data_IF_792612241252
#
_entry.id   IF_792612241252
#
_cell.length_a   1.000
_cell.length_b   1.000
_cell.length_c   1.000
_cell.angle_alpha   90.00
_cell.angle_beta   90.00
_cell.angle_gamma   90.00
#
_symmetry.space_group_name_H-M   'P 1'
#
loop_
_entity.id
_entity.type
_entity.pdbx_description
1 polymer ?
#
# COMPACT_ATOMS: atom_id res chain seq x y z
N UNK A 1 -61.06 -1.42 -33.84
CA UNK A 1 -60.28 -1.76 -32.67
C UNK A 1 -60.56 -3.69 -32.67
N UNK A 2 -59.28 -3.94 -32.42
CA UNK A 2 -59.27 -5.66 -31.94
C UNK A 2 -57.57 -5.66 -31.91
N UNK A 3 -56.92 -5.76 -30.78
CA UNK A 3 -55.64 -6.13 -30.21
C UNK A 3 -55.17 -7.49 -30.01
N UNK A 4 -54.13 -7.75 -30.75
CA UNK A 4 -53.75 -9.55 -31.12
C UNK A 4 -53.13 -9.25 -29.58
N UNK A 5 -53.35 -10.45 -28.94
CA UNK A 5 -52.35 -11.19 -27.97
C UNK A 5 -51.67 -12.64 -29.01
N UNK A 6 -50.61 -12.71 -28.33
CA UNK A 6 -50.05 -13.59 -28.60
C UNK A 6 -48.97 -13.71 -27.06
N UNK A 7 -49.57 -14.81 -26.61
CA UNK A 7 -48.75 -15.67 -25.58
C UNK A 7 -47.71 -16.71 -26.17
N UNK A 8 -46.96 -16.85 -25.87
CA UNK A 8 -45.48 -18.30 -26.31
C UNK A 8 -45.37 -18.79 -24.71
N UNK A 9 -45.85 -20.25 -24.92
CA UNK A 9 -45.66 -20.80 -24.23
C UNK A 9 -44.24 -21.64 -23.86
N UNK A 10 -43.95 -21.86 -22.28
CA UNK A 10 -42.54 -22.32 -22.08
C UNK A 10 -41.75 -23.52 -22.43
N UNK A 11 -40.28 -23.75 -22.30
CA UNK A 11 -40.06 -24.87 -22.27
C UNK A 11 -38.70 -25.08 -22.84
N UNK A 12 -37.24 -24.78 -23.37
CA UNK A 12 -36.51 -25.81 -22.50
C UNK A 12 -36.03 -26.90 -22.78
N UNK A 13 -34.96 -27.78 -23.35
CA UNK A 13 -33.96 -27.70 -23.18
C UNK A 13 -32.71 -28.32 -24.24
N UNK A 14 -32.05 -27.87 -24.28
CA UNK A 14 -31.00 -28.42 -25.21
C UNK A 14 -29.58 -27.81 -25.35
N UNK A 15 -28.55 -27.52 -23.83
CA UNK A 15 -27.45 -26.94 -24.09
C UNK A 15 -26.63 -28.43 -23.43
N UNK A 16 -25.45 -28.20 -23.89
CA UNK A 16 -24.61 -29.19 -23.41
C UNK A 16 -23.76 -29.45 -22.08
N UNK A 17 -24.54 -30.62 -21.42
CA UNK A 17 -23.58 -30.31 -19.91
C UNK A 17 -22.27 -30.70 -19.91
N UNK A 18 -21.54 -29.66 -19.06
CA UNK A 18 -20.23 -30.07 -18.76
C UNK A 18 -20.01 -30.81 -17.79
N UNK A 19 -19.86 -31.83 -17.55
CA UNK A 19 -19.76 -32.58 -15.87
C UNK A 19 -18.42 -32.26 -15.69
N UNK A 20 -18.34 -31.57 -14.31
CA UNK A 20 -17.21 -30.87 -13.33
C UNK A 20 -16.99 -32.26 -12.53
N UNK A 21 -16.03 -33.02 -12.37
CA UNK A 21 -15.56 -33.94 -11.95
C UNK A 21 -15.14 -33.17 -9.82
N UNK A 22 -16.34 -33.64 -9.63
CA UNK A 22 -16.32 -33.26 -7.96
C UNK A 22 -14.85 -33.66 -7.16
N UNK A 23 -13.76 -33.12 -7.64
CA UNK A 23 -12.45 -33.37 -6.72
C UNK A 23 -12.42 -32.54 -5.32
N UNK A 24 -12.39 -33.66 -4.34
CA UNK A 24 -12.85 -33.14 -3.12
C UNK A 24 -10.88 -32.03 -2.92
N UNK A 25 -11.35 -30.45 -2.67
CA UNK A 25 -9.90 -29.75 -2.87
C UNK A 25 -9.96 -29.65 -1.21
N UNK A 26 -9.30 -30.52 -0.42
CA UNK A 26 -8.80 -30.24 0.79
C UNK A 26 -7.55 -29.17 0.99
N UNK A 27 -8.19 -27.93 1.60
CA UNK A 27 -7.23 -26.60 1.68
C UNK A 27 -6.18 -27.26 2.64
N UNK A 28 -5.15 -27.59 2.45
CA UNK A 28 -4.46 -27.91 3.18
C UNK A 28 -3.53 -26.25 3.44
N UNK A 29 -3.06 -25.98 4.84
CA UNK A 29 -2.59 -24.85 5.34
C UNK A 29 -1.30 -24.17 4.27
N UNK A 30 -1.58 -22.71 4.61
CA UNK A 30 -0.86 -22.12 4.15
C UNK A 30 0.39 -22.06 5.26
N UNK A 31 1.33 -22.14 4.93
CA UNK A 31 2.90 -22.54 5.41
C UNK A 31 3.68 -21.17 5.44
N UNK A 32 2.98 -19.58 6.38
CA UNK A 32 4.21 -19.13 6.87
C UNK A 32 5.25 -19.34 7.11
N UNK A 33 5.94 -18.98 5.66
CA UNK A 33 7.48 -19.40 5.83
C UNK A 33 8.21 -18.71 6.77
N UNK A 34 8.55 -19.40 7.79
CA UNK A 34 9.46 -19.56 8.97
C UNK A 34 10.82 -19.07 8.25
N UNK A 35 11.18 -17.81 8.35
CA UNK A 35 13.10 -17.14 8.50
C UNK A 35 13.61 -18.00 9.55
N UNK A 36 14.46 -19.20 9.62
CA UNK A 36 15.11 -19.97 10.41
C UNK A 36 16.05 -21.14 9.77
N UNK A 37 17.33 -20.63 9.87
CA UNK A 37 18.66 -21.57 10.21
C UNK A 37 18.46 -22.99 9.52
N UNK A 38 19.88 -23.08 9.04
CA UNK A 38 21.05 -24.64 9.32
C UNK A 38 20.60 -25.27 7.79
N UNK A 39 22.08 -25.58 6.91
CA UNK A 39 23.22 -26.48 6.78
C UNK A 39 21.98 -27.78 6.45
N UNK A 40 22.75 -28.22 5.09
CA UNK A 40 22.51 -29.32 4.75
C UNK A 40 23.80 -28.75 3.32
N UNK A 41 25.15 -29.48 3.24
CA UNK A 41 25.47 -29.45 2.07
C UNK A 41 25.83 -30.35 0.99
N UNK A 42 25.60 -30.11 -0.09
CA UNK A 42 25.25 -30.98 -1.20
C UNK A 42 26.14 -30.76 -2.39
N UNK A 43 27.58 -31.71 -2.49
CA UNK A 43 28.35 -30.93 -3.54
C UNK A 43 27.98 -31.36 -5.00
N UNK A 44 28.07 -29.99 -5.95
CA UNK A 44 28.39 -30.11 -7.43
C UNK A 44 28.99 -28.70 -7.77
N UNK A 45 30.55 -28.67 -7.94
CA UNK A 45 31.22 -27.23 -8.20
C UNK A 45 30.36 -27.26 -9.93
N UNK A 46 29.56 -26.16 -9.30
CA UNK A 46 29.20 -24.68 -10.20
C UNK A 46 29.63 -23.50 -9.53
N UNK A 47 31.34 -23.38 -10.64
CA UNK A 47 31.07 -21.87 -10.24
C UNK A 47 30.04 -20.81 -10.36
N UNK A 48 29.06 -20.97 -9.37
CA UNK A 48 28.42 -19.94 -9.27
C UNK A 48 28.80 -18.64 -8.26
N UNK A 49 30.03 -17.55 -8.58
CA UNK A 49 29.39 -16.31 -8.03
C UNK A 49 27.98 -16.46 -7.58
N UNK A 50 27.84 -16.10 -6.16
CA UNK A 50 26.88 -15.70 -5.14
C UNK A 50 26.61 -14.46 -5.97
N UNK A 51 25.28 -14.59 -7.09
CA UNK A 51 24.67 -13.42 -6.66
C UNK A 51 24.39 -12.75 -5.81
N UNK A 52 25.58 -11.70 -5.01
CA UNK A 52 24.93 -11.18 -3.55
C UNK A 52 23.06 -11.52 -3.57
N UNK A 53 22.56 -11.51 -2.65
CA UNK A 53 20.89 -12.58 -2.18
C UNK A 53 20.78 -11.22 -2.15
N UNK A 54 19.83 -10.96 -3.36
CA UNK A 54 19.00 -9.76 -3.88
C UNK A 54 18.57 -9.25 -3.22
N UNK A 55 19.32 -7.70 -2.90
CA UNK A 55 18.75 -7.03 -1.58
C UNK A 55 17.33 -6.79 -1.83
N UNK A 56 16.34 -7.04 -0.52
CA UNK A 56 15.11 -6.90 -0.75
C UNK A 56 15.32 -6.02 -1.02
N UNK A 57 13.43 -4.95 -1.22
CA UNK A 57 13.18 -3.43 -1.53
C UNK A 57 13.90 -2.71 0.06
N UNK A 58 14.19 -1.75 -0.46
CA UNK A 58 13.85 -0.56 1.17
C UNK A 58 12.95 -1.19 1.99
N UNK A 59 13.29 -0.47 3.26
CA UNK A 59 11.90 0.13 3.97
C UNK A 59 11.38 0.45 3.58
N UNK A 60 11.89 2.22 2.96
CA UNK A 60 11.23 3.23 2.48
C UNK A 60 9.62 2.58 1.45
N UNK A 61 10.82 1.88 0.45
CA UNK A 61 10.06 1.26 -0.62
C UNK A 61 8.95 0.08 0.23
N UNK A 62 8.90 -0.39 1.01
CA UNK A 62 8.12 -1.43 1.47
C UNK A 62 6.80 -0.31 2.27
N UNK A 63 7.12 0.37 2.48
CA UNK A 63 6.16 1.39 3.22
C UNK A 63 5.95 2.11 1.98
N UNK A 64 6.52 2.60 1.31
CA UNK A 64 5.62 3.08 0.10
C UNK A 64 4.44 1.97 -0.78
N UNK A 65 4.92 1.18 -0.78
CA UNK A 65 3.99 -0.05 -1.14
C UNK A 65 2.31 -0.39 0.03
N UNK A 66 2.52 -0.65 1.18
CA UNK A 66 1.72 -0.20 1.67
C UNK A 66 0.77 0.90 1.58
N UNK A 67 1.34 2.17 1.30
CA UNK A 67 0.63 3.03 0.91
C UNK A 67 -0.12 3.09 0.08
N UNK A 68 0.41 2.58 -1.31
CA UNK A 68 -0.21 2.76 -2.65
C UNK A 68 -0.94 1.56 -2.31
N UNK A 69 -0.88 0.61 -2.15
CA UNK A 69 -1.99 -0.39 -1.44
C UNK A 69 -3.48 0.31 -0.96
N UNK A 70 -3.20 1.00 0.49
CA UNK A 70 -3.90 1.96 0.73
C UNK A 70 -4.92 2.79 -0.19
N UNK A 71 -4.19 3.58 -0.74
CA UNK A 71 -4.75 4.49 -1.33
C UNK A 71 -5.49 4.50 -2.78
N UNK A 72 -4.94 3.21 -3.34
CA UNK A 72 -5.70 2.21 -4.43
C UNK A 72 -7.14 1.14 -3.74
N UNK A 73 -7.10 1.32 -2.54
CA UNK A 73 -8.29 0.25 -1.97
C UNK A 73 -7.99 -0.91 -1.73
N UNK A 74 -6.64 -1.47 -2.08
CA UNK A 74 -6.58 -2.85 -1.90
C UNK A 74 -6.73 -3.31 -0.53
N UNK A 75 -5.91 -2.61 0.30
CA UNK A 75 -6.22 -2.43 1.77
C UNK A 75 -7.24 -1.01 2.21
N UNK A 76 -7.96 -1.25 3.36
CA UNK A 76 -8.62 -0.70 3.51
C UNK A 76 -8.68 -0.16 5.00
N UNK A 77 -7.47 -0.24 5.69
CA UNK A 77 -6.83 0.03 6.74
C UNK A 77 -5.77 0.04 6.79
N UNK A 78 -4.62 1.47 7.70
CA UNK A 78 -3.51 0.70 8.00
C UNK A 78 -2.96 -0.09 8.93
N UNK A 79 -1.83 -0.57 9.36
CA UNK A 79 -1.56 -1.44 10.24
C UNK A 79 -2.14 -1.10 11.39
N UNK A 80 -2.86 -1.54 12.34
CA UNK A 80 -2.93 -1.47 13.81
C UNK A 80 -2.05 -0.37 14.17
N UNK A 81 -0.71 -0.70 14.67
CA UNK A 81 -0.18 0.64 15.71
C UNK A 81 0.33 1.94 14.16
N UNK A 82 -0.58 2.70 13.52
CA UNK A 82 -0.71 4.01 12.91
C UNK A 82 -1.80 4.38 13.32
N UNK A 83 -1.01 5.48 13.08
CA UNK A 83 -1.83 7.09 13.49
C UNK A 83 -1.73 7.95 12.17
N UNK A 84 -2.64 8.30 11.75
CA UNK A 84 -2.69 9.46 10.69
C UNK A 84 -2.90 10.98 11.51
N UNK A 85 -1.94 11.73 10.96
CA UNK A 85 -2.19 13.02 11.37
C UNK A 85 -2.64 13.66 10.12
N UNK A 86 -3.95 14.51 9.77
CA UNK A 86 -4.33 16.03 9.11
C UNK A 86 -3.76 17.21 9.32
N UNK A 87 -3.15 17.43 8.37
CA UNK A 87 -2.40 18.92 8.20
C UNK A 87 -3.36 19.61 6.73
N UNK A 88 -2.97 20.76 7.24
CA UNK A 88 -3.69 21.85 6.17
C UNK A 88 -2.70 22.61 5.92
N UNK A 89 -2.15 22.75 4.21
CA UNK A 89 -0.88 23.20 3.75
C UNK A 89 -1.18 25.25 4.17
N UNK A 90 0.15 25.25 4.44
CA UNK A 90 -0.21 26.73 4.65
C UNK A 90 0.69 27.37 3.43
N UNK A 91 1.01 29.07 3.49
CA UNK A 91 1.61 29.87 2.23
C UNK A 91 2.83 29.26 2.50
N UNK A 92 3.71 28.58 1.33
CA UNK A 92 5.27 28.54 1.62
C UNK A 92 5.05 26.86 1.18
N UNK A 93 4.57 26.27 2.19
CA UNK A 93 4.59 24.37 2.35
C UNK A 93 4.39 23.97 1.61
N UNK A 94 4.83 22.65 1.71
CA UNK A 94 4.42 21.46 0.22
C UNK A 94 4.20 20.23 1.66
N UNK A 95 4.08 19.42 0.75
CA UNK A 95 4.04 17.76 1.61
C UNK A 95 5.07 17.47 2.06
N UNK A 96 6.24 17.45 1.69
CA UNK A 96 7.33 16.92 2.21
C UNK A 96 7.78 17.86 3.08
N UNK A 97 7.91 18.53 3.45
CA UNK A 97 7.82 19.37 4.23
C UNK A 97 6.93 19.76 6.21
N UNK A 98 5.70 19.36 5.57
CA UNK A 98 5.01 19.26 6.21
C UNK A 98 5.46 17.67 7.30
N UNK A 99 5.50 16.58 6.33
CA UNK A 99 5.45 15.36 7.14
C UNK A 99 7.00 15.18 7.59
N UNK A 100 8.24 16.26 7.00
CA UNK A 100 9.45 16.15 7.81
C UNK A 100 9.01 16.65 9.43
N UNK A 101 7.90 17.88 9.18
CA UNK A 101 8.06 18.68 10.73
C UNK A 101 7.09 17.44 11.29
N UNK A 102 6.45 16.98 11.11
CA UNK A 102 5.47 15.70 11.69
C UNK A 102 6.38 14.85 12.05
N UNK A 103 7.30 13.99 11.48
CA UNK A 103 8.26 13.07 11.84
C UNK A 103 9.60 13.89 13.31
N UNK A 104 9.62 15.03 12.82
CA UNK A 104 10.25 16.18 13.80
C UNK A 104 9.59 15.94 15.40
N UNK A 105 8.59 15.88 15.20
CA UNK A 105 7.61 16.18 16.56
C UNK A 105 7.60 14.86 16.74
N UNK A 106 7.00 13.79 16.82
CA UNK A 106 6.97 12.50 16.64
C UNK A 106 8.29 12.34 17.31
N UNK A 107 9.33 12.49 16.95
CA UNK A 107 11.24 12.18 17.29
C UNK A 107 11.01 12.86 18.82
N UNK A 108 10.44 14.23 18.97
CA UNK A 108 10.71 14.81 20.27
C UNK A 108 9.74 14.37 21.04
N UNK A 109 7.97 14.32 21.18
CA UNK A 109 7.27 13.62 21.74
C UNK A 109 7.90 12.04 22.17
N UNK A 110 8.67 11.12 21.29
CA UNK A 110 9.00 9.78 21.63
C UNK A 110 10.59 9.45 21.33
N UNK A 111 11.66 10.25 22.44
CA UNK A 111 13.04 9.88 22.49
C UNK A 111 13.36 8.45 22.43
N UNK A 112 12.78 7.53 22.81
CA UNK A 112 13.17 6.27 22.68
C UNK A 112 12.81 5.39 22.05
N UNK A 113 11.77 5.64 21.03
CA UNK A 113 11.20 5.02 19.77
C UNK A 113 11.07 6.36 18.27
N UNK A 114 12.44 6.50 17.93
CA UNK A 114 12.61 7.20 16.87
C UNK A 114 12.20 6.89 15.77
N UNK A 115 11.70 7.56 14.96
CA UNK A 115 11.72 7.56 13.04
C UNK A 115 13.04 7.74 12.83
N UNK A 116 13.94 6.86 11.86
CA UNK A 116 15.08 6.91 11.19
C UNK A 116 14.93 7.95 10.50
N UNK A 117 15.78 8.82 10.41
CA UNK A 117 15.61 10.00 9.55
C UNK A 117 15.83 9.79 7.83
N UNK A 118 16.54 9.10 7.64
CA UNK A 118 17.15 8.66 6.48
C UNK A 118 16.06 7.93 5.90
N UNK A 119 15.90 7.25 6.72
CA UNK A 119 14.66 6.16 6.28
C UNK A 119 13.61 7.14 5.86
N UNK A 120 13.06 7.65 6.79
CA UNK A 120 12.12 8.84 6.73
C UNK A 120 11.78 9.86 5.32
N UNK A 121 13.13 10.19 5.29
CA UNK A 121 13.27 11.64 4.14
C UNK A 121 13.08 10.08 2.56
N UNK A 122 13.00 8.98 2.74
CA UNK A 122 13.31 8.23 1.80
C UNK A 122 11.59 7.72 1.68
N UNK A 123 11.13 7.70 2.70
CA UNK A 123 9.58 7.20 2.45
C UNK A 123 8.76 8.60 2.32
N UNK A 124 9.24 9.04 2.72
CA UNK A 124 8.46 10.59 2.67
C UNK A 124 8.79 11.07 0.74
N UNK A 125 9.69 10.78 0.56
CA UNK A 125 9.82 11.24 -1.02
C UNK A 125 9.35 10.61 -1.66
N UNK A 126 9.46 8.91 -1.46
CA UNK A 126 8.69 7.83 -2.32
C UNK A 126 7.65 8.04 -2.49
N UNK A 127 6.35 8.41 -0.98
CA UNK A 127 5.04 8.29 -1.31
C UNK A 127 4.54 9.88 -1.74
N UNK A 128 5.44 10.97 -1.54
CA UNK A 128 5.10 12.63 -1.66
C UNK A 128 5.23 12.26 -3.39
N UNK A 129 5.97 11.39 -4.21
CA UNK A 129 5.81 11.30 -5.68
C UNK A 129 4.76 10.70 -6.17
N UNK A 130 4.31 9.50 -5.24
CA UNK A 130 3.23 8.53 -5.79
C UNK A 130 1.78 9.34 -5.83
N UNK A 131 1.82 9.99 -4.18
CA UNK A 131 0.47 10.91 -3.99
C UNK A 131 0.17 11.95 -4.37
N UNK A 132 1.01 12.90 -5.43
CA UNK A 132 1.20 14.05 -5.97
C UNK A 132 0.70 13.57 -7.63
N UNK A 133 1.09 12.15 -7.78
CA UNK A 133 0.20 11.56 -9.28
C UNK A 133 -0.86 11.04 -8.89
N UNK A 134 -1.31 10.58 -7.72
CA UNK A 134 -3.28 10.26 -7.61
C UNK A 134 -3.71 11.89 -7.53
N UNK A 135 -2.91 12.97 -6.38
CA UNK A 135 -3.76 14.18 -6.61
C UNK A 135 -3.98 14.67 -8.20
N UNK A 136 -2.68 14.68 -9.16
CA UNK A 136 -3.44 14.86 -10.21
C UNK A 136 -4.33 14.41 -10.99
N UNK A 137 -4.63 12.78 -10.53
CA UNK A 137 -5.42 12.61 -11.62
C UNK A 137 -6.51 12.51 -10.97
N UNK A 138 -6.68 12.96 -9.45
CA UNK A 138 -8.32 12.91 -9.07
C UNK A 138 -8.85 14.71 -9.60
N UNK A 139 -7.83 15.30 -9.16
CA UNK A 139 -8.20 17.05 -9.33
C UNK A 139 -7.67 17.52 -10.64
N UNK A 140 -7.14 16.98 -11.48
CA UNK A 140 -6.55 17.47 -12.70
C UNK A 140 -5.51 18.55 -12.45
N UNK A 141 -4.88 18.82 -11.11
CA UNK A 141 -4.15 19.84 -10.88
C UNK A 141 -2.57 19.64 -10.73
N UNK A 142 -2.20 19.81 -11.34
CA UNK A 142 -0.12 19.56 -11.12
C UNK A 142 0.16 20.00 -10.30
N UNK A 143 -0.28 21.30 -9.68
CA UNK A 143 0.61 22.01 -8.31
C UNK A 143 -0.54 22.18 -6.98
N UNK A 144 0.05 21.81 -5.93
CA UNK A 144 -0.55 21.73 -5.07
C UNK A 144 -0.71 22.76 -4.24
N UNK A 145 -1.79 23.52 -3.93
CA UNK A 145 -2.04 24.69 -3.57
C UNK A 145 -2.09 24.71 -1.80
N UNK A 146 -1.65 26.16 -1.24
CA UNK A 146 -2.03 26.48 0.21
C UNK A 146 -3.46 26.21 0.36
N UNK A 147 -3.81 25.65 1.51
CA UNK A 147 -5.05 24.97 1.78
C UNK A 147 -5.13 23.86 1.51
N UNK A 148 -4.92 23.29 0.80
CA UNK A 148 -4.30 21.51 0.56
C UNK A 148 -4.68 20.43 2.15
N UNK A 149 -5.10 19.28 2.14
CA UNK A 149 -5.29 18.89 3.46
C UNK A 149 -4.03 17.49 2.59
N UNK A 150 -3.16 17.69 3.89
CA UNK A 150 -2.35 16.24 3.42
C UNK A 150 -1.98 15.56 4.69
N UNK A 151 -2.52 14.18 4.22
CA UNK A 151 -2.63 13.43 5.80
C UNK A 151 -1.35 12.47 5.76
N UNK A 152 -1.09 12.10 6.55
CA UNK A 152 0.50 11.78 7.34
C UNK A 152 0.14 10.33 7.78
N UNK A 153 0.87 9.68 7.63
CA UNK A 153 0.95 8.08 8.14
C UNK A 153 1.93 8.41 9.24
N UNK A 154 2.09 8.05 10.41
CA UNK A 154 3.06 7.50 11.23
C UNK A 154 2.72 6.32 12.36
N UNK A 155 3.90 5.54 12.24
CA UNK A 155 3.85 3.97 12.81
C UNK A 155 4.64 3.01 12.14
N UNK A 156 4.08 2.19 12.64
CA UNK A 156 5.02 0.58 11.29
C UNK A 156 4.49 0.16 10.69
N UNK A 157 4.42 1.07 9.50
CA UNK A 157 3.59 0.87 8.25
C UNK A 157 4.09 -0.46 7.68
N UNK A 158 5.38 -0.74 7.33
CA UNK A 158 5.85 -1.95 7.14
C UNK A 158 6.22 -3.26 7.79
N UNK A 159 6.06 -3.77 8.76
CA UNK A 159 6.14 -4.56 9.90
C UNK A 159 7.34 -4.86 10.22
N UNK A 160 8.39 -3.79 10.38
CA UNK A 160 9.63 -3.77 10.49
C UNK A 160 9.82 -4.13 12.07
N UNK A 161 8.89 -3.64 13.03
CA UNK A 161 8.84 -3.19 14.37
C UNK A 161 9.39 -2.08 14.73
N UNK A 162 9.99 -1.23 13.42
CA UNK A 162 10.06 0.53 13.99
C UNK A 162 9.16 1.26 13.16
N UNK A 163 8.80 2.57 14.22
CA UNK A 163 8.24 3.52 13.33
C UNK A 163 8.54 3.94 12.28
N UNK A 164 7.84 4.24 11.35
CA UNK A 164 8.10 5.03 9.83
C UNK A 164 6.94 5.89 9.53
N UNK A 165 6.86 7.18 9.17
CA UNK A 165 6.53 8.42 8.63
C UNK A 165 6.27 7.94 6.65
N UNK A 166 4.92 8.57 6.62
CA UNK A 166 4.59 7.97 5.11
C UNK A 166 3.22 9.40 4.36
N UNK A 167 3.31 9.77 3.49
CA UNK A 167 1.65 10.72 3.04
C UNK A 167 1.24 9.43 2.43
N UNK A 168 0.19 9.72 3.09
CA UNK A 168 -1.17 9.14 2.70
C UNK A 168 -2.00 8.75 1.67
N UNK A 169 -2.35 10.65 1.85
CA UNK A 169 -3.03 11.26 1.11
C UNK A 169 -3.04 12.78 1.15
N UNK A 170 -3.45 12.94 -0.27
CA UNK A 170 -3.34 14.90 -0.52
C UNK A 170 -4.45 15.53 -1.18
N UNK A 171 -5.14 16.26 -0.75
CA UNK A 171 -6.76 16.54 -0.57
C UNK A 171 -7.07 17.63 -1.29
N UNK A 172 -7.78 18.35 -2.32
CA UNK A 172 -8.08 19.97 -1.98
C UNK A 172 -8.59 20.37 -0.77
N UNK A 173 -8.30 20.81 -0.46
CA UNK A 173 -9.47 21.72 0.75
C UNK A 173 -10.01 22.87 0.27
N UNK A 174 -10.46 22.64 -0.80
CA UNK A 174 -11.66 23.79 -1.45
C UNK A 174 -12.82 22.94 -1.48
N UNK A 175 -12.67 21.58 -1.39
CA UNK A 175 -14.03 20.67 -1.80
C UNK A 175 -14.50 20.06 -0.61
#
# INVERSE_FOLDING_TARGET
MSKEQFTPQSNEDDRPVIEIPKSVVKIGAVALATLGLAGAANTLGLFYSPKSPEKGPSPAHQVAQVVEDYSNGVITELPEDTEIRTVTLEEGENPTSVAETAMEEYNEENPENKIDTNEARSSIHETSISMKEIYKDETGNTEIQPGAIVNIAIGDINGDGKPSVAITGIEDGSK
#
